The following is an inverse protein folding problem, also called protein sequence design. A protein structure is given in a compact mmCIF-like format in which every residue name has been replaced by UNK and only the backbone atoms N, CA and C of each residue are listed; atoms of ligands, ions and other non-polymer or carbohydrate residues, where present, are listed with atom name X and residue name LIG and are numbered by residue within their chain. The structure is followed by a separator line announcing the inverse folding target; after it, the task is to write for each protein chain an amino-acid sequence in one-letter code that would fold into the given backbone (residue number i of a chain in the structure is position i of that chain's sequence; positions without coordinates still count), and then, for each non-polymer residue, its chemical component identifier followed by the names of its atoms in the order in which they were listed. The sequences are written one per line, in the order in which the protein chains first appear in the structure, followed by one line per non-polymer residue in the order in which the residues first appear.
data_IF_776356183731
#
_entry.id   IF_776356183731
#
_cell.length_a   1.000
_cell.length_b   1.000
_cell.length_c   1.000
_cell.angle_alpha   90.00
_cell.angle_beta   90.00
_cell.angle_gamma   90.00
#
_symmetry.space_group_name_H-M   'P 1'
#
loop_
_entity.id
_entity.type
_entity.pdbx_description
1 polymer ?
#
# COMPACT_ATOMS: atom_id res chain seq x y z
N UNK A 1 -29.86 -4.25 29.56
CA UNK A 1 -29.01 -4.31 29.86
C UNK A 1 -27.72 -5.18 29.06
N UNK A 2 -27.89 -6.13 29.05
CA UNK A 2 -27.26 -7.46 28.72
C UNK A 2 -26.79 -7.10 26.91
N UNK A 3 -27.70 -6.67 26.33
CA UNK A 3 -27.63 -6.87 25.20
C UNK A 3 -26.48 -5.82 24.12
N UNK A 4 -26.35 -4.82 24.82
CA UNK A 4 -25.46 -3.69 24.87
C UNK A 4 -23.93 -4.09 24.74
N UNK A 5 -24.06 -5.37 26.11
CA UNK A 5 -22.53 -5.90 26.40
C UNK A 5 -21.97 -7.10 25.18
N UNK A 6 -23.51 -7.78 24.31
CA UNK A 6 -22.74 -8.75 23.58
C UNK A 6 -22.67 -8.14 22.69
N UNK A 7 -22.97 -6.91 21.97
CA UNK A 7 -22.87 -6.18 20.95
C UNK A 7 -21.10 -5.65 21.04
N UNK A 8 -21.06 -4.69 21.96
CA UNK A 8 -19.49 -4.24 21.95
C UNK A 8 -18.94 -5.50 22.10
N UNK A 9 -18.78 -6.59 22.63
CA UNK A 9 -18.22 -7.54 22.51
C UNK A 9 -18.27 -8.17 21.17
N UNK A 10 -19.03 -8.64 20.03
CA UNK A 10 -18.86 -8.92 18.79
C UNK A 10 -18.10 -8.18 18.16
N UNK A 11 -18.64 -6.60 18.35
CA UNK A 11 -17.89 -5.79 17.45
C UNK A 11 -16.31 -5.97 17.55
N UNK A 12 -15.76 -5.69 19.07
CA UNK A 12 -14.10 -5.73 19.61
C UNK A 12 -13.29 -7.22 19.00
N UNK A 13 -14.45 -8.35 18.80
CA UNK A 13 -14.26 -9.58 18.17
C UNK A 13 -13.77 -9.50 17.19
N UNK A 14 -14.62 -9.16 16.17
CA UNK A 14 -14.56 -8.97 14.39
C UNK A 14 -13.14 -7.93 14.71
N UNK A 15 -13.46 -6.92 15.10
CA UNK A 15 -11.73 -5.97 14.79
C UNK A 15 -10.02 -6.48 15.14
N UNK A 16 -10.50 -7.47 16.52
CA UNK A 16 -9.72 -8.43 16.22
C UNK A 16 -9.54 -9.50 15.25
N UNK A 17 -10.72 -10.13 14.58
CA UNK A 17 -10.17 -10.85 13.59
C UNK A 17 -9.67 -10.23 12.07
N UNK A 18 -10.48 -8.74 12.35
CA UNK A 18 -10.01 -8.67 10.46
C UNK A 18 -8.61 -8.01 10.86
N UNK A 19 -7.95 -7.41 12.35
CA UNK A 19 -6.50 -7.38 12.54
C UNK A 19 -5.53 -8.11 12.60
N UNK A 20 -5.89 -9.88 12.76
CA UNK A 20 -5.30 -10.79 12.75
C UNK A 20 -5.08 -11.08 11.12
N UNK A 21 -5.92 -11.06 10.35
CA UNK A 21 -6.09 -11.22 8.47
C UNK A 21 -5.54 -10.95 7.94
N UNK A 22 -5.50 -9.04 8.53
CA UNK A 22 -4.55 -8.75 8.07
C UNK A 22 -3.26 -8.37 8.39
N UNK A 23 -2.88 -9.02 9.40
CA UNK A 23 -1.34 -9.13 10.25
C UNK A 23 -1.07 -10.57 9.27
N UNK A 24 -1.61 -11.10 8.72
CA UNK A 24 -1.54 -12.49 8.01
C UNK A 24 -1.33 -12.11 6.51
N UNK A 25 -1.92 -11.25 6.21
CA UNK A 25 -1.75 -10.68 4.83
C UNK A 25 -0.11 -9.65 4.63
N UNK A 26 -0.03 -9.40 5.89
CA UNK A 26 1.07 -8.90 5.99
C UNK A 26 2.71 -10.04 5.62
N UNK A 27 2.67 -10.97 6.28
CA UNK A 27 3.44 -11.62 6.64
C UNK A 27 3.60 -12.16 5.56
N UNK A 28 2.84 -12.85 4.56
CA UNK A 28 2.57 -12.98 3.46
C UNK A 28 3.52 -12.39 2.57
N UNK A 29 2.87 -11.60 2.00
CA UNK A 29 3.43 -10.03 1.26
C UNK A 29 5.46 -9.71 1.56
N UNK A 30 5.17 -10.02 2.58
CA UNK A 30 6.80 -9.54 3.58
C UNK A 30 7.46 -10.98 2.81
N UNK A 31 7.08 -11.93 2.47
CA UNK A 31 8.18 -13.23 2.55
C UNK A 31 8.58 -13.81 4.13
N UNK A 32 8.05 -13.39 4.86
CA UNK A 32 8.31 -13.70 6.47
C UNK A 32 7.07 -15.25 6.84
N UNK A 33 6.84 -15.52 5.71
CA UNK A 33 5.52 -16.71 6.35
C UNK A 33 6.77 -17.90 7.35
N UNK A 34 8.02 -18.19 6.79
CA UNK A 34 8.45 -19.40 6.93
C UNK A 34 9.42 -19.20 8.57
N UNK A 35 9.07 -17.38 8.85
CA UNK A 35 9.13 -17.23 10.32
C UNK A 35 8.08 -17.21 11.36
N UNK A 36 6.94 -17.04 10.62
CA UNK A 36 6.11 -16.58 11.75
C UNK A 36 4.33 -17.10 11.56
N UNK A 37 4.02 -17.92 10.44
CA UNK A 37 3.33 -18.78 10.44
C UNK A 37 2.99 -19.66 11.87
N UNK A 38 3.35 -19.95 12.25
CA UNK A 38 3.41 -20.32 13.36
C UNK A 38 2.43 -19.74 14.61
N UNK A 39 3.24 -18.92 14.65
CA UNK A 39 2.35 -17.57 15.64
C UNK A 39 0.97 -17.32 14.95
N UNK A 40 0.78 -16.73 13.59
CA UNK A 40 0.04 -16.82 13.02
C UNK A 40 -1.54 -17.64 13.60
N UNK A 41 -1.18 -19.07 13.23
CA UNK A 41 -1.78 -20.33 13.49
C UNK A 41 -2.06 -20.22 14.74
N UNK A 42 -1.17 -19.63 16.20
CA UNK A 42 -1.68 -19.80 17.23
C UNK A 42 -2.76 -18.72 17.59
N UNK A 43 -2.51 -17.73 17.53
CA UNK A 43 -3.21 -16.50 17.46
C UNK A 43 -4.85 -16.72 16.69
N UNK A 44 -4.92 -17.71 15.61
CA UNK A 44 -6.32 -18.00 15.54
C UNK A 44 -6.32 -19.20 16.22
N UNK A 45 -6.31 -19.79 16.54
CA UNK A 45 -6.61 -20.74 17.03
C UNK A 45 -7.35 -20.49 18.69
N UNK A 46 -6.56 -19.86 18.90
CA UNK A 46 -6.98 -19.48 20.51
C UNK A 46 -8.04 -17.99 20.26
N UNK A 47 -8.29 -17.37 19.15
CA UNK A 47 -8.98 -16.30 19.24
C UNK A 47 -10.76 -17.55 18.74
N UNK A 48 -10.26 -18.36 17.85
CA UNK A 48 -11.69 -19.72 18.01
C UNK A 48 -12.00 -20.24 19.26
N UNK A 49 -10.97 -20.95 19.87
CA UNK A 49 -11.57 -21.26 21.40
C UNK A 49 -12.11 -20.62 22.39
N UNK A 50 -11.71 -19.36 22.17
CA UNK A 50 -11.55 -18.29 23.20
C UNK A 50 -12.96 -16.95 22.68
N UNK A 51 -13.54 -17.76 21.60
CA UNK A 51 -14.58 -16.85 21.05
C UNK A 51 -15.45 -16.07 22.06
N UNK A 52 -15.61 -16.04 23.31
CA UNK A 52 -16.87 -15.04 24.31
C UNK A 52 -15.46 -14.26 25.75
N UNK A 53 -14.15 -14.84 25.84
CA UNK A 53 -13.40 -14.79 27.12
C UNK A 53 -12.57 -13.18 26.75
N UNK A 54 -13.43 -12.31 26.98
CA UNK A 54 -12.85 -10.66 26.72
C UNK A 54 -11.60 -10.58 27.21
N UNK A 55 -11.06 -11.40 27.95
CA UNK A 55 -9.53 -10.98 28.54
C UNK A 55 -8.56 -11.59 27.71
N UNK A 56 -8.39 -12.98 27.24
CA UNK A 56 -8.09 -13.46 25.67
C UNK A 56 -7.68 -12.67 24.84
N UNK A 57 -9.16 -11.72 24.50
CA UNK A 57 -8.86 -11.45 23.42
C UNK A 57 -8.03 -9.87 23.47
N UNK A 58 -8.58 -9.12 24.53
CA UNK A 58 -7.94 -8.02 24.56
C UNK A 58 -5.92 -8.33 24.59
N UNK A 59 -5.71 -9.48 25.24
CA UNK A 59 -4.11 -9.87 25.57
C UNK A 59 -4.12 -10.32 23.94
N UNK A 60 -4.40 -11.45 23.21
CA UNK A 60 -4.17 -11.42 21.73
C UNK A 60 -4.23 -10.24 20.74
N UNK A 61 -5.20 -8.82 20.93
CA UNK A 61 -5.19 -7.75 20.58
C UNK A 61 -3.38 -7.14 20.65
N UNK A 62 -3.17 -7.41 21.59
CA UNK A 62 -2.09 -6.59 22.18
C UNK A 62 -0.78 -7.07 21.82
N UNK A 63 -0.59 -8.67 22.03
CA UNK A 63 0.31 -9.18 21.46
C UNK A 63 0.20 -9.18 19.37
N UNK A 64 -1.13 -9.03 18.67
CA UNK A 64 -1.06 -8.58 17.13
C UNK A 64 -0.10 -6.70 17.26
N UNK A 65 -1.01 -6.32 17.91
CA UNK A 65 -0.87 -4.64 17.74
C UNK A 65 1.22 -4.52 18.05
N UNK A 66 1.89 -5.23 19.11
CA UNK A 66 3.06 -5.19 19.54
C UNK A 66 3.96 -5.96 18.56
N UNK A 67 3.61 -7.07 17.96
CA UNK A 67 4.12 -8.03 16.62
C UNK A 67 3.97 -6.74 16.07
N UNK A 68 3.11 -6.35 14.98
CA UNK A 68 3.23 -4.83 14.57
C UNK A 68 4.21 -3.71 15.06
N UNK A 69 4.14 -3.45 15.81
CA UNK A 69 4.96 -2.33 16.57
C UNK A 69 6.41 -2.53 15.77
N UNK A 70 6.66 -4.20 16.99
CA UNK A 70 8.19 -4.51 16.35
C UNK A 70 8.55 -4.08 14.76
N UNK A 71 8.12 -5.17 13.88
CA UNK A 71 8.12 -5.01 12.70
C UNK A 71 8.13 -3.43 12.09
N UNK A 72 7.30 -2.68 12.41
CA UNK A 72 7.57 -1.22 12.19
C UNK A 72 9.14 -0.58 12.26
N UNK A 73 9.80 -1.17 13.66
CA UNK A 73 11.17 -0.47 14.01
C UNK A 73 11.78 -0.99 13.14
N UNK A 74 11.51 -2.57 13.03
CA UNK A 74 12.57 -3.50 11.74
C UNK A 74 12.85 -2.30 10.20
N UNK A 75 11.69 -1.72 10.20
CA UNK A 75 11.57 -0.91 8.56
C UNK A 75 10.21 -1.39 7.98
N UNK A 76 9.76 -2.32 9.04
CA UNK A 76 8.23 -2.84 8.12
C UNK A 76 7.33 -1.24 8.17
N UNK A 77 6.66 -0.76 7.55
CA UNK A 77 6.16 0.30 7.71
C UNK A 77 4.33 -0.34 7.57
N UNK A 78 3.73 -0.70 8.85
CA UNK A 78 2.75 -1.26 9.43
C UNK A 78 0.97 -0.54 8.77
N UNK A 79 1.10 0.61 8.70
CA UNK A 79 0.08 1.78 8.34
C UNK A 79 0.31 1.96 6.65
N UNK A 80 1.06 0.76 6.28
CA UNK A 80 1.27 0.20 4.61
C UNK A 80 1.29 -0.74 4.45
N UNK A 81 1.68 -1.62 5.46
CA UNK A 81 1.20 -2.88 5.13
C UNK A 81 -0.01 -3.49 4.49
N UNK A 82 -0.82 -2.83 4.28
CA UNK A 82 -2.11 -3.06 3.71
C UNK A 82 -2.35 -2.79 1.98
N UNK A 83 -1.16 -1.32 1.81
CA UNK A 83 -1.09 -1.36 0.39
C UNK A 83 0.72 -1.38 0.09
N UNK A 84 0.33 -2.04 -0.76
CA UNK A 84 1.58 -2.38 -1.62
C UNK A 84 1.78 -1.67 -2.78
N UNK A 85 2.92 -1.77 -3.63
CA UNK A 85 3.18 -0.98 -4.83
C UNK A 85 4.14 -1.92 -5.63
N UNK A 86 3.31 -2.63 -6.81
CA UNK A 86 3.65 -3.28 -8.03
C UNK A 86 3.93 -2.45 -8.93
N UNK A 87 4.74 -2.79 -9.96
CA UNK A 87 4.98 -2.24 -11.29
C UNK A 87 4.86 -3.64 -12.05
N UNK A 88 3.93 -3.33 -13.25
CA UNK A 88 3.53 -4.48 -14.12
C UNK A 88 4.47 -3.65 -15.51
N UNK A 89 4.05 -4.47 -16.70
CA UNK A 89 4.66 -4.22 -17.61
C UNK A 89 4.18 -2.77 -18.38
N UNK A 90 4.09 -2.78 -19.60
CA UNK A 90 3.52 -1.45 -20.60
C UNK A 90 1.94 -1.98 -20.47
N UNK A 91 1.37 -0.90 -21.11
CA UNK A 91 -0.28 -0.97 -21.18
C UNK A 91 -0.99 0.16 -22.35
N UNK A 92 -1.45 -0.04 -22.92
CA UNK A 92 -2.31 1.17 -23.46
C UNK A 92 -3.24 1.23 -23.07
N UNK A 93 -4.12 1.99 -23.99
CA UNK A 93 -5.33 3.05 -23.52
C UNK A 93 -6.36 1.65 -22.86
N UNK A 94 -6.17 0.65 -23.83
CA UNK A 94 -7.00 -0.20 -23.65
C UNK A 94 -7.30 -0.49 -21.94
N UNK A 95 -6.09 -0.38 -21.15
CA UNK A 95 -6.31 -0.48 -19.95
C UNK A 95 -7.24 0.33 -18.96
N UNK A 96 -7.46 1.01 -19.56
CA UNK A 96 -9.11 2.14 -19.23
C UNK A 96 -10.30 0.79 -19.05
N UNK A 97 -10.41 0.36 -19.72
CA UNK A 97 -11.48 -0.67 -19.90
C UNK A 97 -11.58 -1.63 -18.51
N UNK A 98 -10.18 -2.17 -18.25
CA UNK A 98 -9.70 -2.97 -17.12
C UNK A 98 -9.75 -2.18 -16.14
N UNK A 99 -10.38 -1.04 -15.50
CA UNK A 99 -9.75 -0.34 -14.41
C UNK A 99 -8.81 0.56 -14.24
N UNK A 100 -8.05 0.71 -14.95
CA UNK A 100 -6.99 1.88 -14.69
C UNK A 100 -7.38 3.42 -14.87
N UNK A 101 -6.45 3.85 -14.17
CA UNK A 101 -6.51 5.55 -14.42
C UNK A 101 -5.25 5.86 -15.12
N UNK A 102 -4.96 7.10 -15.82
CA UNK A 102 -3.95 8.25 -16.14
C UNK A 102 -3.16 8.43 -14.77
N UNK A 103 -1.32 8.30 -14.70
CA UNK A 103 -0.64 8.87 -13.77
C UNK A 103 0.53 9.41 -14.30
N UNK A 104 0.79 10.94 -13.78
CA UNK A 104 2.08 11.39 -14.04
C UNK A 104 2.49 11.64 -12.89
N UNK A 105 3.62 10.84 -12.67
CA UNK A 105 4.35 10.92 -11.47
C UNK A 105 6.37 11.40 -11.89
N UNK A 106 6.53 12.30 -10.54
CA UNK A 106 7.76 13.07 -10.81
C UNK A 106 8.31 12.74 -9.59
N UNK A 107 10.05 12.28 -10.10
CA UNK A 107 10.71 11.70 -8.61
C UNK A 107 11.95 13.31 -8.70
N UNK A 108 11.92 13.75 -7.61
CA UNK A 108 13.10 14.82 -7.38
C UNK A 108 14.58 14.11 -7.11
N UNK A 109 15.35 14.86 -7.41
CA UNK A 109 16.95 14.11 -7.20
C UNK A 109 17.02 14.44 -6.09
N UNK A 110 16.79 14.62 -4.62
CA UNK A 110 16.36 14.40 -3.28
C UNK A 110 15.58 13.37 -2.96
N UNK A 111 14.76 12.38 -4.19
CA UNK A 111 13.48 11.36 -3.39
C UNK A 111 12.20 12.16 -3.53
N UNK A 112 12.08 13.41 -3.69
CA UNK A 112 10.70 13.77 -3.75
C UNK A 112 9.97 13.74 -4.81
N UNK A 113 8.33 12.76 -4.04
CA UNK A 113 7.81 12.34 -4.79
C UNK A 113 6.43 13.13 -5.44
N UNK A 114 6.42 13.23 -6.70
CA UNK A 114 4.90 14.38 -6.58
C UNK A 114 4.16 13.37 -8.03
N UNK A 115 2.81 13.54 -7.82
CA UNK A 115 2.16 13.07 -8.98
C UNK A 115 1.07 13.85 -9.02
N UNK A 116 0.22 13.52 -10.54
CA UNK A 116 -1.10 13.80 -10.74
C UNK A 116 -1.58 12.62 -11.21
N UNK A 117 -2.93 12.46 -11.20
CA UNK A 117 -3.78 11.19 -11.79
C UNK A 117 -5.34 11.94 -11.80
N UNK A 118 -5.82 11.36 -12.53
CA UNK A 118 -7.05 11.87 -13.47
C UNK A 118 -7.57 11.03 -14.71
N UNK A 119 -8.55 11.63 -15.05
CA UNK A 119 -9.03 10.83 -16.14
C UNK A 119 -8.74 11.90 -18.12
N UNK A 120 -7.85 13.17 -18.13
CA UNK A 120 -7.06 13.58 -18.98
C UNK A 120 -6.20 12.53 -19.78
N UNK A 121 -5.61 13.06 -20.81
CA UNK A 121 -4.85 12.07 -21.24
C UNK A 121 -3.27 12.48 -20.58
N UNK A 122 -1.91 11.56 -21.37
CA UNK A 122 -0.92 11.87 -20.10
C UNK A 122 -0.43 13.18 -20.48
N UNK A 123 -0.33 13.97 -21.99
CA UNK A 123 -0.24 15.35 -22.03
C UNK A 123 -0.53 16.12 -21.22
N UNK A 124 -2.15 16.35 -21.13
CA UNK A 124 -3.30 16.68 -20.28
C UNK A 124 -2.51 17.44 -18.73
N UNK A 125 -2.31 15.80 -17.92
CA UNK A 125 -1.89 15.91 -17.27
C UNK A 125 0.08 15.74 -16.59
N UNK A 126 0.50 16.15 -17.96
CA UNK A 126 2.10 16.70 -17.61
C UNK A 126 1.90 18.04 -17.71
N UNK A 127 1.13 18.46 -17.98
CA UNK A 127 0.99 20.02 -18.55
C UNK A 127 0.45 20.53 -17.04
N UNK A 128 -0.74 20.53 -16.46
CA UNK A 128 -1.17 20.38 -14.76
C UNK A 128 0.57 20.20 -14.19
N UNK A 129 0.82 19.38 -14.02
CA UNK A 129 2.02 18.64 -13.48
C UNK A 129 3.23 19.87 -13.31
N UNK A 130 3.16 19.45 -14.40
CA UNK A 130 4.66 21.31 -14.76
C UNK A 130 4.11 22.21 -14.13
N UNK A 131 2.66 22.89 -14.30
CA UNK A 131 2.37 24.02 -13.63
C UNK A 131 2.28 24.05 -11.90
N UNK A 132 2.17 23.05 -11.71
CA UNK A 132 2.24 22.94 -10.02
C UNK A 132 4.02 22.57 -9.56
N UNK A 133 4.49 22.38 -10.46
CA UNK A 133 6.08 22.03 -10.54
C UNK A 133 6.54 23.42 -10.40
N UNK A 134 6.43 24.73 -11.69
CA UNK A 134 6.74 26.01 -11.97
C UNK A 134 6.48 26.62 -11.03
N UNK A 135 5.47 26.35 -10.13
CA UNK A 135 5.02 27.12 -8.68
C UNK A 135 5.77 26.89 -7.21
N UNK A 136 6.27 25.69 -7.38
CA UNK A 136 7.56 24.89 -6.34
C UNK A 136 7.71 23.87 -6.96
N UNK A 137 9.29 24.51 -7.37
CA UNK A 137 10.30 23.53 -7.80
C UNK A 137 10.72 22.54 -7.08
N UNK A 138 11.01 21.46 -7.54
CA UNK A 138 11.61 20.05 -7.38
C UNK A 138 13.17 20.26 -6.97
N UNK A 139 13.63 19.99 -6.35
CA UNK A 139 15.36 19.75 -5.84
C UNK A 139 15.85 19.05 -6.75
N UNK A 140 17.55 19.36 -7.51
CA UNK A 140 18.18 18.17 -8.39
C UNK A 140 17.38 18.28 -9.90
N UNK A 141 17.71 17.03 -10.48
CA UNK A 141 17.13 16.12 -11.69
C UNK A 141 15.82 15.76 -11.13
N UNK A 142 15.01 16.42 -12.33
CA UNK A 142 13.56 15.46 -12.35
C UNK A 142 13.35 14.61 -13.19
N UNK A 143 13.01 13.64 -12.25
CA UNK A 143 12.66 12.11 -13.29
C UNK A 143 11.25 12.25 -13.47
N UNK A 144 10.64 11.76 -14.64
CA UNK A 144 9.38 11.75 -15.00
C UNK A 144 8.79 10.47 -15.55
N UNK A 145 8.17 10.13 -15.06
CA UNK A 145 7.04 8.78 -15.39
C UNK A 145 5.30 8.73 -16.04
N UNK A 146 5.28 8.20 -16.83
CA UNK A 146 4.14 8.25 -17.81
C UNK A 146 3.13 6.71 -17.17
N UNK A 147 2.41 7.04 -16.45
CA UNK A 147 1.92 5.15 -15.94
C UNK A 147 0.28 5.64 -16.38
N UNK A 148 -0.13 4.44 -16.50
CA UNK A 148 -1.20 3.73 -15.73
C UNK A 148 -1.38 3.32 -14.25
N UNK A 149 -2.50 3.47 -13.62
CA UNK A 149 -2.31 3.09 -12.16
C UNK A 149 -4.22 2.19 -12.01
N UNK A 150 -3.85 1.20 -11.24
CA UNK A 150 -5.16 0.62 -10.41
C UNK A 150 -4.83 0.17 -8.85
N UNK A 151 -6.23 0.45 -8.42
CA UNK A 151 -5.99 -0.28 -7.03
C UNK A 151 -6.73 -1.29 -6.84
N UNK A 152 -5.89 -2.14 -6.68
CA UNK A 152 -7.05 -3.98 -6.04
C UNK A 152 -6.25 -4.53 -4.86
N UNK A 153 -7.79 -4.83 -3.85
CA UNK A 153 -7.07 -5.79 -2.56
C UNK A 153 -6.05 -4.69 -2.01
N UNK A 154 -5.51 -3.66 -1.79
CA UNK A 154 -4.59 -2.92 -0.81
C UNK A 154 -3.53 -2.92 -1.85
N UNK A 155 -3.65 -3.10 -3.23
CA UNK A 155 -2.06 -2.96 -4.17
C UNK A 155 -2.50 -1.67 -4.94
N UNK A 156 -1.42 -1.09 -5.01
CA UNK A 156 -1.56 -0.17 -5.83
C UNK A 156 -0.82 -0.64 -7.33
N UNK A 157 -0.99 -1.14 -8.36
CA UNK A 157 -0.36 -1.25 -9.58
C UNK A 157 -0.12 -0.26 -10.41
N UNK A 158 0.99 -0.14 -10.62
CA UNK A 158 1.58 0.43 -11.51
C UNK A 158 2.01 0.20 -12.94
N UNK A 159 1.79 0.46 -14.31
CA UNK A 159 2.48 0.26 -15.39
C UNK A 159 2.71 1.73 -16.10
N UNK A 160 4.04 0.70 -17.37
CA UNK A 160 4.32 1.43 -18.23
C UNK A 160 2.92 2.53 -19.04
N UNK A 161 2.93 3.96 -19.57
CA UNK A 161 2.08 4.06 -21.05
C UNK A 161 2.94 3.86 -22.04
N UNK A 162 1.93 3.91 -23.08
CA UNK A 162 3.13 4.02 -24.33
C UNK A 162 3.46 4.93 -24.13
N UNK A 163 3.59 6.12 -23.89
CA UNK A 163 4.48 6.87 -23.84
C UNK A 163 5.84 7.26 -22.47
N UNK A 164 5.48 6.19 -22.19
CA UNK A 164 6.98 5.82 -21.46
C UNK A 164 7.95 5.20 -22.40
N UNK A 165 9.68 5.86 -21.92
CA UNK A 165 10.41 5.01 -22.45
C UNK A 165 10.62 3.86 -21.73
N UNK A 166 11.33 2.96 -22.49
CA UNK A 166 11.41 1.77 -21.85
C UNK A 166 12.75 1.87 -20.98
N UNK A 167 14.06 3.06 -20.72
CA UNK A 167 14.89 3.17 -19.84
C UNK A 167 14.13 4.06 -18.84
N UNK A 168 13.36 4.77 -19.00
CA UNK A 168 12.49 5.17 -17.62
C UNK A 168 12.16 4.09 -17.09
N UNK A 169 11.48 3.60 -17.54
CA UNK A 169 10.47 2.76 -16.94
C UNK A 169 11.64 1.72 -16.11
N UNK A 170 12.39 1.25 -16.88
CA UNK A 170 13.70 0.16 -15.62
C UNK A 170 14.45 1.14 -14.69
N UNK A 171 14.84 2.14 -14.97
CA UNK A 171 15.14 3.40 -14.00
C UNK A 171 13.82 3.90 -12.35
N UNK A 172 12.72 3.65 -12.97
CA UNK A 172 11.74 3.68 -12.01
C UNK A 172 11.58 2.08 -11.21
N UNK A 173 11.33 0.69 -12.06
CA UNK A 173 11.67 -0.45 -10.99
C UNK A 173 12.97 -0.83 -10.03
N UNK A 174 14.23 -0.08 -10.47
CA UNK A 174 15.22 0.15 -9.68
C UNK A 174 14.66 1.30 -8.44
N UNK A 175 14.17 2.39 -8.20
CA UNK A 175 13.55 3.20 -7.55
C UNK A 175 12.95 2.52 -7.04
N UNK A 176 11.52 1.74 -7.20
CA UNK A 176 10.54 1.18 -6.46
C UNK A 176 11.22 0.33 -5.84
N UNK A 177 12.12 -0.65 -6.01
CA UNK A 177 12.80 -1.65 -5.25
C UNK A 177 13.73 -1.27 -3.77
N UNK A 178 14.42 0.13 -3.85
CA UNK A 178 14.83 0.81 -3.46
C UNK A 178 14.09 1.83 -2.42
N UNK A 179 12.40 2.43 -3.05
CA UNK A 179 12.26 3.02 -2.01
C UNK A 179 10.85 3.18 -2.19
N UNK A 180 10.70 1.67 -1.41
CA UNK A 180 8.97 1.06 -1.99
C UNK A 180 8.13 1.70 -0.77
N UNK A 181 8.66 2.35 0.54
CA UNK A 181 7.98 2.70 1.52
C UNK A 181 7.42 3.79 1.12
N UNK A 182 8.20 4.87 0.98
CA UNK A 182 8.39 6.37 0.13
C UNK A 182 7.40 6.40 -0.68
N UNK A 183 7.17 5.87 -1.62
CA UNK A 183 6.26 5.68 -2.87
C UNK A 183 5.01 5.18 -1.98
N UNK A 184 5.28 4.06 -1.16
CA UNK A 184 3.57 3.60 -1.30
C UNK A 184 3.07 4.59 0.07
N UNK A 185 3.89 5.61 0.55
CA UNK A 185 3.45 7.13 1.70
C UNK A 185 2.86 7.77 0.88
N UNK A 186 3.87 8.06 -0.08
CA UNK A 186 2.68 9.30 -1.04
C UNK A 186 1.61 8.73 -1.74
N UNK A 187 1.89 7.26 -2.62
CA UNK A 187 0.55 6.98 -3.02
C UNK A 187 0.01 6.62 -3.06
N UNK A 188 -0.83 6.48 -1.79
CA UNK A 188 -1.87 5.90 -0.66
C UNK A 188 -3.44 6.53 -1.06
N UNK A 189 -2.81 8.23 -1.10
CA UNK A 189 -3.33 9.17 -1.69
C UNK A 189 -4.12 8.74 -2.75
N UNK A 190 -3.56 8.38 -3.75
CA UNK A 190 -4.44 7.92 -5.22
C UNK A 190 -5.94 7.20 -4.81
N UNK A 191 -7.22 8.02 -5.52
CA UNK A 191 -8.74 7.15 -5.41
C UNK A 191 -8.73 6.17 -6.09
#
# INVERSE_FOLDING_TARGET
MFDRFRTRMGERFADVWVLLSDTDRFVSRAGLLGKYESQLKLWRSNLLRFKNVGDNVKRIRKEIVNFRRERRVEGWELKLGWLDVQLKGFRSDDAMAVGFRRLVLVIGGEGEIRFIAGSGNHIELDNELNFKLSQSPLAGSVKKHYLWYRRIEGVIELAGADSELKESFEQLKVYIGENKSSLVKVLHRLS
#
